data_IF_514516726082
#
_entry.id   IF_514516726082
#
_cell.length_a   1.000
_cell.length_b   1.000
_cell.length_c   1.000
_cell.angle_alpha   90.00
_cell.angle_beta   90.00
_cell.angle_gamma   90.00
#
_symmetry.space_group_name_H-M   'P 1'
#
loop_
_entity.id
_entity.type
_entity.pdbx_description
1 polymer ?
#
# COMPACT_ATOMS: atom_id res chain seq x y z
N UNK A 1 -10.50 10.93 -1.27
CA UNK A 1 -9.57 10.67 -2.41
C UNK A 1 -8.31 10.15 -2.47
N UNK A 2 -7.30 9.09 -3.40
CA UNK A 2 -6.27 8.69 -2.88
C UNK A 2 -5.34 9.79 -3.80
N UNK A 3 -4.10 9.91 -3.37
CA UNK A 3 -3.39 10.61 -4.42
C UNK A 3 -1.78 9.39 -4.10
N UNK A 4 -1.40 10.33 -5.31
CA UNK A 4 -0.29 9.57 -5.76
C UNK A 4 1.43 10.40 -5.96
N UNK A 5 1.96 10.32 -4.95
CA UNK A 5 2.96 11.02 -4.46
C UNK A 5 4.53 10.13 -5.36
N UNK A 6 5.49 10.50 -5.58
CA UNK A 6 7.14 10.17 -5.56
C UNK A 6 7.42 10.66 -3.97
N UNK A 7 8.25 10.03 -4.03
CA UNK A 7 9.11 10.03 -2.68
C UNK A 7 9.66 12.06 -2.76
N UNK A 8 10.18 12.23 -3.43
CA UNK A 8 10.48 13.65 -3.59
C UNK A 8 9.06 14.57 -3.76
N UNK A 9 7.70 14.12 -4.22
CA UNK A 9 7.04 15.22 -4.34
C UNK A 9 6.64 15.18 -2.55
N UNK A 10 6.55 13.66 -1.67
CA UNK A 10 6.10 14.04 -0.78
C UNK A 10 6.55 14.91 0.09
N UNK A 11 8.00 14.49 -0.10
CA UNK A 11 9.21 15.54 0.92
C UNK A 11 8.93 16.75 0.74
N UNK A 12 8.32 17.40 0.10
CA UNK A 12 8.17 18.68 -0.59
C UNK A 12 7.49 19.25 -0.03
N UNK A 13 6.45 18.37 0.92
CA UNK A 13 5.34 18.51 1.83
C UNK A 13 5.56 18.01 3.06
N UNK A 14 6.16 18.68 4.28
CA UNK A 14 6.67 18.15 5.43
C UNK A 14 5.48 17.90 6.06
N UNK A 15 4.22 18.46 6.28
CA UNK A 15 3.11 18.07 6.86
C UNK A 15 2.50 16.57 6.79
N UNK A 16 2.39 16.95 5.52
CA UNK A 16 2.53 14.82 5.15
C UNK A 16 3.15 14.21 5.16
N UNK A 17 4.76 14.50 4.88
CA UNK A 17 5.67 13.57 4.99
C UNK A 17 5.81 13.29 6.42
N UNK A 18 5.36 14.07 7.74
CA UNK A 18 5.27 13.44 8.92
C UNK A 18 3.70 12.90 9.42
N UNK A 19 2.94 13.32 8.79
CA UNK A 19 1.62 12.72 8.74
C UNK A 19 1.82 11.62 8.57
N UNK A 20 2.11 11.01 6.94
CA UNK A 20 2.26 9.54 6.83
C UNK A 20 2.85 8.60 7.67
N UNK A 21 4.30 9.19 7.65
CA UNK A 21 5.60 8.40 8.60
C UNK A 21 5.41 8.08 10.09
N UNK A 22 4.52 9.29 10.89
CA UNK A 22 3.99 9.07 12.18
C UNK A 22 2.52 7.90 12.04
N UNK A 23 2.13 7.59 11.09
CA UNK A 23 0.36 6.74 10.79
C UNK A 23 1.20 5.60 10.48
N UNK A 24 2.70 5.28 9.55
CA UNK A 24 3.33 3.99 9.63
C UNK A 24 3.67 3.74 10.93
N UNK A 25 4.19 4.45 11.54
CA UNK A 25 4.68 4.22 12.59
C UNK A 25 3.68 3.75 13.84
N UNK A 26 2.56 4.33 14.34
CA UNK A 26 2.00 4.23 15.46
C UNK A 26 0.95 2.62 14.57
N UNK A 27 1.40 2.74 13.59
CA UNK A 27 0.40 1.04 12.86
C UNK A 27 1.40 -0.33 12.83
N UNK A 28 2.67 0.03 12.59
CA UNK A 28 3.51 -1.10 12.30
C UNK A 28 4.64 -1.35 13.36
N UNK A 29 4.99 -0.30 14.13
CA UNK A 29 6.06 -0.45 15.16
C UNK A 29 4.74 -0.24 16.85
N UNK A 30 4.00 0.44 16.59
CA UNK A 30 3.19 0.37 17.89
C UNK A 30 2.08 -0.89 17.83
N UNK A 31 1.23 -0.77 16.94
CA UNK A 31 -0.19 -1.52 16.32
C UNK A 31 0.86 -3.02 16.56
N UNK A 32 1.33 -3.38 15.58
CA UNK A 32 2.01 -4.68 14.93
C UNK A 32 3.08 -5.03 15.43
N UNK A 33 3.91 -4.53 16.21
CA UNK A 33 5.02 -4.95 17.02
C UNK A 33 6.32 -5.27 16.06
N UNK A 34 6.16 -4.42 15.21
CA UNK A 34 7.43 -4.27 14.39
C UNK A 34 8.52 -4.10 14.69
N UNK A 35 9.40 -4.00 15.90
CA UNK A 35 10.43 -3.27 16.84
C UNK A 35 11.71 -3.28 15.91
N UNK A 36 11.95 -4.19 14.52
CA UNK A 36 13.22 -3.82 14.26
C UNK A 36 12.87 -2.42 13.27
N UNK A 37 11.66 -1.57 13.14
CA UNK A 37 11.61 -0.52 12.26
C UNK A 37 11.43 0.60 13.40
N UNK A 38 11.45 -0.13 14.72
CA UNK A 38 11.23 1.17 15.45
C UNK A 38 12.56 2.57 15.49
N UNK A 39 12.19 3.69 15.55
CA UNK A 39 12.98 4.46 15.09
C UNK A 39 12.56 5.43 16.79
N UNK A 40 13.30 6.16 17.19
CA UNK A 40 13.25 7.56 18.18
C UNK A 40 12.45 8.69 18.12
N UNK A 41 12.40 9.07 16.75
CA UNK A 41 11.64 10.08 16.22
C UNK A 41 10.27 9.97 15.85
N UNK A 42 9.93 8.77 16.25
CA UNK A 42 8.48 8.36 16.06
C UNK A 42 8.28 8.36 14.75
N UNK A 43 8.69 8.09 13.41
CA UNK A 43 8.54 7.57 11.74
C UNK A 43 9.28 6.59 11.60
N UNK A 44 8.55 5.71 11.22
CA UNK A 44 8.81 4.78 10.12
C UNK A 44 8.90 4.72 9.22
N UNK A 45 10.45 4.84 8.84
CA UNK A 45 10.93 5.15 7.26
C UNK A 45 12.32 3.71 7.00
N UNK A 46 12.28 3.35 5.73
CA UNK A 46 13.11 2.02 5.26
C UNK A 46 14.03 2.25 4.13
N UNK A 47 14.81 1.60 3.50
CA UNK A 47 15.22 1.88 2.65
C UNK A 47 14.85 1.96 1.16
N UNK A 48 13.48 1.67 1.15
CA UNK A 48 12.60 1.77 -0.11
C UNK A 48 12.08 2.93 -0.47
N UNK A 49 11.96 3.62 0.49
CA UNK A 49 11.50 5.01 0.76
C UNK A 49 12.56 6.14 -0.10
N UNK A 50 12.61 5.17 -1.31
CA UNK A 50 13.39 5.77 -2.42
C UNK A 50 12.72 7.08 -3.35
N UNK A 51 13.42 7.53 -4.29
CA UNK A 51 13.25 8.22 -5.41
C UNK A 51 11.76 7.80 -6.20
N UNK A 52 12.09 6.54 -6.46
CA UNK A 52 11.45 5.86 -7.77
C UNK A 52 9.93 5.07 -6.70
N UNK A 53 9.92 5.25 -5.72
CA UNK A 53 8.73 4.92 -4.41
C UNK A 53 7.36 5.75 -5.10
N UNK A 54 5.91 4.67 -5.30
CA UNK A 54 5.04 5.75 -5.06
C UNK A 54 4.19 5.68 -4.29
N UNK A 55 3.92 6.48 -3.15
CA UNK A 55 3.17 6.41 -2.13
C UNK A 55 1.55 7.43 -2.50
N UNK A 56 1.15 6.28 -1.53
CA UNK A 56 -0.56 6.26 -2.44
C UNK A 56 -0.76 6.28 -0.77
N UNK A 57 -2.29 7.66 -0.84
CA UNK A 57 -2.18 8.21 0.56
C UNK A 57 -3.38 8.85 0.74
N UNK A 58 -4.82 8.46 1.25
CA UNK A 58 -6.08 8.45 1.02
C UNK A 58 -6.52 9.31 2.23
N UNK A 59 -6.45 10.57 1.66
CA UNK A 59 -6.78 11.54 2.71
C UNK A 59 -8.38 12.27 2.85
N UNK A 60 -9.02 12.71 4.30
CA UNK A 60 -10.03 12.72 4.92
C UNK A 60 -10.06 13.91 5.62
N UNK A 61 -10.78 15.14 5.31
CA UNK A 61 -10.54 16.18 6.06
C UNK A 61 -9.25 16.77 5.94
N UNK A 62 -8.55 16.85 7.04
CA UNK A 62 -7.03 17.16 7.26
C UNK A 62 -6.26 15.67 7.77
N UNK A 63 -6.26 14.69 8.04
CA UNK A 63 -6.04 13.73 8.53
C UNK A 63 -6.01 12.59 6.97
N UNK A 64 -4.53 11.73 6.87
CA UNK A 64 -4.21 10.89 6.42
C UNK A 64 -5.30 9.25 7.17
N UNK A 65 -5.69 9.23 6.14
CA UNK A 65 -6.98 8.44 6.72
C UNK A 65 -6.14 6.95 6.48
N UNK A 66 -5.77 6.77 5.38
CA UNK A 66 -5.08 5.27 4.53
C UNK A 66 -3.47 5.65 3.58
N UNK A 67 -2.68 4.58 3.78
CA UNK A 67 -1.57 4.72 2.86
C UNK A 67 -1.06 3.15 2.64
N UNK A 68 -0.42 3.34 1.47
CA UNK A 68 0.17 2.35 0.77
C UNK A 68 1.28 2.76 -0.47
N UNK A 69 2.31 2.05 -0.35
CA UNK A 69 3.96 1.89 -1.39
C UNK A 69 3.94 0.99 -2.07
N UNK A 70 3.87 1.23 -3.57
CA UNK A 70 4.45 0.92 -4.76
C UNK A 70 6.22 1.16 -4.89
N UNK A 71 6.50 0.26 -4.80
CA UNK A 71 8.26 -0.84 -5.14
C UNK A 71 8.36 -0.93 -6.72
N UNK A 72 8.70 -0.32 -7.80
CA UNK A 72 8.98 -1.28 -9.07
C UNK A 72 9.93 -2.50 -8.47
N UNK A 73 9.82 -3.74 -9.16
CA UNK A 73 10.08 -4.82 -8.98
C UNK A 73 11.56 -4.82 -9.61
N UNK A 74 11.61 -3.67 -10.54
CA UNK A 74 13.12 -3.86 -11.50
C UNK A 74 14.60 -3.52 -10.76
N UNK A 75 14.25 -3.56 -9.37
CA UNK A 75 15.41 -2.93 -8.68
C UNK A 75 15.19 -3.48 -7.30
N UNK A 76 16.03 -3.51 -6.14
CA UNK A 76 15.90 -3.98 -4.75
C UNK A 76 14.58 -3.65 -4.30
N UNK A 77 14.35 -4.94 -3.54
CA UNK A 77 12.75 -4.12 -2.93
C UNK A 77 12.46 -5.21 -2.18
N UNK A 78 11.36 -4.69 -1.14
CA UNK A 78 10.95 -5.98 0.06
C UNK A 78 11.01 -7.15 0.00
N UNK A 79 10.51 -8.04 -1.08
CA UNK A 79 10.77 -9.57 -1.33
C UNK A 79 12.25 -9.62 -1.78
N UNK A 80 12.84 -9.44 -2.27
CA UNK A 80 14.42 -9.22 -2.54
C UNK A 80 15.63 -9.23 -1.65
N UNK A 81 15.14 -8.25 -0.63
CA UNK A 81 16.00 -7.75 0.48
C UNK A 81 15.76 -8.12 1.63
N UNK A 82 14.48 -8.35 1.81
CA UNK A 82 14.71 -8.56 3.34
C UNK A 82 13.28 -10.02 3.71
N UNK A 83 12.66 -10.22 2.64
CA UNK A 83 11.87 -11.60 2.37
C UNK A 83 12.12 -12.28 1.73
N UNK A 84 13.62 -12.62 0.90
CA UNK A 84 13.76 -13.33 0.05
C UNK A 84 13.25 -15.04 0.05
N UNK A 85 13.55 -15.45 1.64
CA UNK A 85 13.23 -16.56 1.78
C UNK A 85 11.47 -17.33 1.58
N UNK A 86 10.82 -16.26 1.40
CA UNK A 86 9.34 -16.57 0.86
C UNK A 86 8.93 -16.86 -0.43
N UNK A 87 10.17 -16.82 -1.22
CA UNK A 87 9.81 -16.85 -2.75
C UNK A 87 10.93 -17.91 -3.17
N UNK A 88 9.91 -19.25 -3.78
CA UNK A 88 10.59 -20.38 -4.06
C UNK A 88 11.46 -19.93 -5.68
N UNK A 89 12.35 -19.61 -5.57
CA UNK A 89 13.33 -19.55 -6.65
C UNK A 89 13.60 -17.45 -6.94
N UNK A 90 13.96 -17.36 -7.97
CA UNK A 90 13.68 -15.43 -8.54
C UNK A 90 12.58 -15.06 -8.39
N UNK A 91 12.01 -14.44 -7.38
CA UNK A 91 11.20 -13.49 -7.89
C UNK A 91 10.40 -12.84 -9.25
N UNK A 92 9.11 -12.65 -9.92
CA UNK A 92 9.43 -12.20 -10.74
C UNK A 92 9.62 -10.55 -11.26
N UNK A 93 10.39 -10.13 -11.94
CA UNK A 93 10.85 -8.84 -11.72
C UNK A 93 10.10 -8.33 -13.93
N UNK A 94 9.69 -7.07 -13.24
CA UNK A 94 9.38 -6.38 -14.84
C UNK A 94 8.89 -5.01 -14.77
N UNK A 95 8.78 -4.45 -15.64
CA UNK A 95 8.37 -2.71 -15.44
C UNK A 95 6.79 -2.78 -15.71
N UNK A 96 6.25 -3.99 -15.97
CA UNK A 96 4.64 -3.92 -15.52
C UNK A 96 3.92 -4.93 -13.84
N UNK A 97 5.26 -4.99 -13.73
CA UNK A 97 5.68 -5.94 -12.01
C UNK A 97 5.76 -5.06 -10.99
N UNK A 98 4.78 -4.11 -10.23
CA UNK A 98 5.52 -4.02 -8.56
C UNK A 98 5.19 -4.47 -7.45
N UNK A 99 5.81 -4.31 -6.55
CA UNK A 99 5.66 -4.51 -5.04
C UNK A 99 4.42 -3.35 -4.16
N UNK A 100 3.26 -3.81 -3.53
CA UNK A 100 2.94 -3.65 -2.55
C UNK A 100 3.44 -3.68 -1.00
N UNK A 101 3.33 -2.62 -0.61
CA UNK A 101 4.01 -2.51 0.60
C UNK A 101 3.50 -1.67 1.51
N UNK A 102 3.24 -1.91 2.76
CA UNK A 102 2.88 -0.96 4.00
C UNK A 102 1.47 -0.31 3.45
N UNK A 103 0.42 -1.41 3.14
CA UNK A 103 -0.39 -1.19 3.60
C UNK A 103 -1.24 -0.92 5.05
N UNK A 104 -1.77 0.29 5.05
CA UNK A 104 -1.98 0.79 6.43
C UNK A 104 -3.48 1.48 6.02
N UNK A 105 -4.37 1.21 6.96
CA UNK A 105 -5.80 2.47 7.27
C UNK A 105 -5.55 2.84 9.08
N UNK A 106 -6.15 3.79 8.46
CA UNK A 106 -5.88 4.98 10.41
C UNK A 106 -6.87 4.19 10.90
N UNK A 107 -7.11 3.70 12.63
CA UNK A 107 -8.18 3.13 13.47
C UNK A 107 -9.08 4.06 13.12
N UNK A 108 -9.10 5.46 13.24
CA UNK A 108 -10.89 6.02 13.06
C UNK A 108 -11.45 5.29 11.82
N UNK A 109 -10.47 4.83 10.69
CA UNK A 109 -11.13 4.43 9.19
C UNK A 109 -11.45 3.18 9.21
N UNK A 110 -11.36 2.59 10.32
CA UNK A 110 -11.31 0.85 10.16
C UNK A 110 -12.98 0.71 10.40
N UNK A 111 -13.83 0.72 9.67
CA UNK A 111 -15.25 0.97 9.62
C UNK A 111 -15.80 -0.41 9.01
N UNK A 112 -15.37 -1.54 9.22
CA UNK A 112 -14.81 -2.91 8.72
C UNK A 112 -15.48 -3.86 9.38
N UNK A 113 -16.57 -3.87 10.93
CA UNK A 113 -16.63 -4.95 11.48
C UNK A 113 -16.53 -6.63 10.92
N UNK A 114 -16.08 -7.00 9.67
CA UNK A 114 -16.31 -8.18 8.81
C UNK A 114 -15.61 -8.34 7.39
N UNK A 115 -15.02 -6.93 7.41
CA UNK A 115 -14.24 -7.17 5.87
C UNK A 115 -13.57 -5.68 5.76
N UNK A 116 -12.67 -5.48 4.41
CA UNK A 116 -12.03 -4.53 4.33
C UNK A 116 -12.83 -3.28 4.57
N UNK A 117 -12.18 -2.24 4.97
CA UNK A 117 -12.74 -0.98 5.29
C UNK A 117 -13.17 -0.37 4.05
N UNK A 118 -13.95 1.35 4.07
CA UNK A 118 -14.43 2.27 3.02
C UNK A 118 -13.14 2.45 2.15
N UNK A 119 -11.99 3.00 3.35
CA UNK A 119 -10.94 3.24 2.82
C UNK A 119 -9.70 2.05 2.31
N UNK A 120 -10.02 1.32 3.01
CA UNK A 120 -9.02 -0.01 2.63
C UNK A 120 -9.63 -0.01 1.20
N UNK A 121 -11.02 -0.80 1.00
CA UNK A 121 -11.51 -0.70 -0.68
C UNK A 121 -10.86 0.46 -1.67
N UNK A 122 -10.95 1.76 -1.06
CA UNK A 122 -9.99 2.48 -1.41
C UNK A 122 -8.69 2.75 -2.03
N UNK A 123 -7.92 2.07 -0.95
CA UNK A 123 -6.28 1.77 -1.52
C UNK A 123 -6.46 0.55 -2.66
N UNK A 124 -7.13 -0.53 -2.44
CA UNK A 124 -7.22 -1.65 -3.58
C UNK A 124 -7.59 -1.25 -4.84
N UNK A 125 -8.82 -0.68 -4.63
CA UNK A 125 -8.88 -0.07 -6.11
C UNK A 125 -8.16 1.14 -6.59
N UNK A 126 -6.99 2.24 -5.48
CA UNK A 126 -6.36 3.01 -6.00
C UNK A 126 -4.98 2.19 -7.08
N UNK A 127 -4.13 1.31 -6.20
CA UNK A 127 -3.09 0.43 -7.12
C UNK A 127 -3.85 -0.02 -8.17
N UNK A 128 -4.70 -0.63 -8.37
CA UNK A 128 -5.59 -1.13 -9.16
C UNK A 128 -6.16 0.12 -11.05
N UNK A 129 -6.63 0.96 -10.17
CA UNK A 129 -6.57 2.01 -11.04
C UNK A 129 -5.36 2.68 -11.48
N UNK A 130 -4.18 2.66 -10.60
CA UNK A 130 -2.96 3.59 -11.00
C UNK A 130 -2.21 2.77 -11.63
N UNK A 131 -2.37 1.51 -11.71
CA UNK A 131 -1.62 0.34 -12.44
C UNK A 131 -2.00 0.11 -13.80
N UNK A 132 -3.12 0.05 -13.61
CA UNK A 132 -3.70 0.08 -15.41
C UNK A 132 -3.52 1.43 -16.22
N UNK A 133 -3.89 2.54 -15.67
CA UNK A 133 -3.15 3.63 -16.47
C UNK A 133 -1.81 3.90 -16.61
N UNK A 134 -0.88 2.95 -15.82
CA UNK A 134 0.60 3.29 -16.48
C UNK A 134 1.13 1.71 -17.06
N UNK A 135 -0.15 0.42 -16.93
CA UNK A 135 0.41 -0.42 -18.11
C UNK A 135 0.91 -1.89 -16.97
N UNK A 136 0.76 -1.53 -15.79
CA UNK A 136 0.80 -2.25 -14.70
C UNK A 136 -0.08 -3.38 -14.52
N UNK A 137 -0.06 -4.42 -14.35
CA UNK A 137 -1.18 -5.90 -15.15
C UNK A 137 -0.90 -6.63 -13.34
N UNK A 138 0.54 -6.41 -12.49
CA UNK A 138 0.56 -7.58 -11.83
C UNK A 138 1.17 -6.25 -10.52
N UNK A 139 1.05 -7.10 -8.90
CA UNK A 139 1.35 -7.17 -8.24
C UNK A 139 2.24 -7.52 -7.09
N UNK A 140 3.11 -7.98 -6.73
CA UNK A 140 3.70 -8.98 -5.33
C UNK A 140 3.26 -7.80 -4.01
N UNK A 141 3.02 -9.11 -2.99
CA UNK A 141 2.32 -8.11 -2.06
C UNK A 141 2.76 -9.65 -0.73
N UNK A 142 3.12 -9.17 0.09
CA UNK A 142 3.54 -10.49 1.61
C UNK A 142 2.29 -9.92 2.44
N UNK A 143 1.78 -10.84 2.37
CA UNK A 143 0.84 -10.85 3.38
C UNK A 143 0.01 -11.92 3.84
N UNK A 144 -0.85 -11.84 5.26
CA UNK A 144 -0.84 -13.32 5.81
C UNK A 144 -1.84 -13.90 5.23
N UNK A 145 -1.55 -14.73 4.91
CA UNK A 145 -2.78 -16.17 4.33
C UNK A 145 -4.04 -15.99 3.50
N UNK A 146 -5.02 -15.79 4.53
CA UNK A 146 -6.16 -15.34 4.51
C UNK A 146 -6.38 -13.96 3.77
N UNK A 147 -5.54 -13.39 3.34
CA UNK A 147 -5.63 -12.32 2.25
C UNK A 147 -5.84 -12.57 0.57
N UNK A 148 -4.99 -13.95 1.16
CA UNK A 148 -4.54 -15.02 -0.54
C UNK A 148 -6.37 -15.03 -1.32
N UNK A 149 -7.34 -15.53 -0.21
CA UNK A 149 -8.50 -16.04 -0.42
C UNK A 149 -9.29 -14.32 -0.34
N UNK A 150 -8.66 -13.60 0.22
CA UNK A 150 -9.86 -12.24 -0.03
C UNK A 150 -9.29 -11.79 -1.74
N UNK A 151 -8.10 -11.78 -2.10
CA UNK A 151 -7.54 -11.55 -3.08
C UNK A 151 -8.00 -12.06 -4.83
N UNK A 152 -8.70 -14.01 -4.40
CA UNK A 152 -9.34 -14.17 -5.31
C UNK A 152 -11.22 -14.11 -5.24
N UNK A 153 -11.15 -13.51 -3.92
CA UNK A 153 -12.96 -13.24 -4.11
C UNK A 153 -12.73 -11.43 -4.62
N UNK A 154 -11.96 -11.15 -4.47
CA UNK A 154 -12.09 -9.12 -5.30
C UNK A 154 -11.43 -9.76 -6.83
N UNK A 155 -11.55 -10.93 -7.81
CA UNK A 155 -11.16 -11.20 -8.64
C UNK A 155 -9.64 -10.91 -8.88
N UNK A 156 -9.01 -10.87 -8.14
CA UNK A 156 -7.28 -11.12 -8.78
C UNK A 156 -6.86 -12.42 -8.90
N UNK A 157 -6.28 -12.62 -10.17
CA UNK A 157 -5.48 -14.30 -10.00
C UNK A 157 -4.30 -14.22 -8.97
N UNK A 158 -4.70 -14.65 -7.91
CA UNK A 158 -3.44 -15.06 -7.21
C UNK A 158 -2.47 -16.13 -7.63
N UNK A 159 -1.07 -16.14 -7.41
CA UNK A 159 -0.01 -16.89 -7.73
C UNK A 159 0.79 -16.72 -6.15
N UNK A 160 0.65 -17.73 -5.54
CA UNK A 160 1.79 -18.38 -4.45
C UNK A 160 3.10 -17.90 -4.80
N UNK A 161 4.56 -17.28 -4.37
CA UNK A 161 5.93 -17.62 -4.92
C UNK A 161 6.26 -18.35 -4.16
N UNK A 162 5.61 -19.03 -3.30
CA UNK A 162 6.61 -19.79 -2.11
C UNK A 162 5.63 -20.08 -1.00
N UNK A 163 6.41 -20.56 -0.20
CA UNK A 163 5.37 -21.01 0.80
C UNK A 163 5.61 -20.06 2.05
N UNK A 164 4.16 -20.55 2.84
CA UNK A 164 4.33 -19.29 3.98
C UNK A 164 5.25 -19.54 5.09
N UNK A 165 5.59 -18.41 5.83
CA UNK A 165 6.47 -18.46 6.92
C UNK A 165 6.33 -17.43 8.10
N UNK A 166 6.87 -17.68 9.08
CA UNK A 166 6.42 -16.78 10.48
C UNK A 166 7.34 -16.01 10.72
N UNK A 167 6.94 -14.84 10.78
CA UNK A 167 8.05 -13.65 11.25
C UNK A 167 6.98 -13.18 12.51
N UNK A 168 7.81 -13.13 13.32
CA UNK A 168 7.23 -12.77 14.62
C UNK A 168 6.01 -13.81 15.24
N UNK A 169 4.78 -13.07 15.60
CA UNK A 169 3.64 -13.37 15.39
C UNK A 169 2.94 -13.60 14.33
N UNK A 170 3.00 -13.06 13.24
CA UNK A 170 2.47 -12.91 11.22
C UNK A 170 3.25 -14.45 11.04
N UNK A 171 1.72 -14.71 10.28
CA UNK A 171 2.04 -15.88 9.41
C UNK A 171 2.27 -14.81 7.96
N UNK A 172 3.21 -15.37 7.11
CA UNK A 172 2.83 -14.06 5.88
C UNK A 172 3.34 -15.17 4.49
N UNK A 173 3.12 -15.10 3.57
CA UNK A 173 3.44 -15.48 2.22
C UNK A 173 3.15 -14.49 1.13
N UNK A 174 4.63 -14.67 0.30
CA UNK A 174 4.52 -13.79 -1.05
C UNK A 174 4.01 -14.17 -2.17
N UNK A 175 2.95 -12.81 -2.24
CA UNK A 175 1.86 -13.43 -3.86
C UNK A 175 2.00 -12.77 -4.82
N UNK A 176 2.22 -12.93 -5.86
CA UNK A 176 1.89 -12.59 -7.45
C UNK A 176 0.51 -12.44 -7.34
N UNK A 177 -0.01 -11.15 -7.54
CA UNK A 177 -1.44 -11.11 -8.11
C UNK A 177 -2.05 -10.25 -9.12
N UNK A 178 -2.71 -10.70 -10.42
CA UNK A 178 -2.18 -10.26 -11.51
C UNK A 178 -3.74 -9.92 -11.39
N UNK A 179 -4.10 -8.25 -12.47
CA UNK A 179 -5.27 -7.99 -12.21
C UNK A 179 -5.74 -6.95 -13.66
N UNK A 180 -6.79 -6.56 -13.62
CA UNK A 180 -7.52 -5.99 -14.74
C UNK A 180 -8.81 -5.19 -14.26
N UNK A 181 -9.64 -4.57 -15.96
CA UNK A 181 -10.55 -4.17 -15.93
C UNK A 181 -11.16 -4.04 -15.05
N UNK A 182 -11.91 -5.68 -15.36
CA UNK A 182 -13.00 -6.81 -14.06
C UNK A 182 -12.72 -6.53 -12.59
N UNK A 183 -11.47 -7.02 -12.28
CA UNK A 183 -10.63 -6.76 -11.09
C UNK A 183 -11.13 -5.29 -10.38
N UNK A 184 -10.75 -4.37 -11.63
CA UNK A 184 -11.57 -2.95 -10.86
C UNK A 184 -13.08 -2.68 -10.99
N UNK A 185 -13.38 -3.86 -11.68
CA UNK A 185 -14.97 -3.42 -11.72
C UNK A 185 -15.66 -4.20 -9.93
N UNK A 186 -14.99 -5.24 -10.04
CA UNK A 186 -15.09 -5.81 -8.78
C UNK A 186 -14.89 -5.55 -7.59
N UNK A 187 -14.05 -5.07 -7.88
CA UNK A 187 -13.15 -4.15 -6.45
C UNK A 187 -14.50 -3.09 -6.18
N UNK A 188 -14.78 -2.32 -6.99
CA UNK A 188 -15.46 -0.99 -7.02
C UNK A 188 -16.80 -1.10 -6.39
N UNK A 189 -17.64 -2.46 -6.66
CA UNK A 189 -19.13 -2.82 -6.81
C UNK A 189 -19.07 -3.54 -5.24
N UNK A 190 -18.38 -3.51 -4.57
CA UNK A 190 -17.96 -4.32 -3.38
C UNK A 190 -18.65 -3.43 -2.43
N UNK A 191 -18.54 -2.22 -2.45
CA UNK A 191 -19.10 -0.98 -1.97
C UNK A 191 -19.75 -0.06 -2.42
N UNK A 192 -20.24 -0.16 -3.46
CA UNK A 192 -21.38 0.47 -4.55
C UNK A 192 -20.37 2.35 -5.02
N UNK A 193 -19.27 1.63 -4.80
CA UNK A 193 -18.60 3.14 -4.97
C UNK A 193 -17.93 2.71 -6.63
N UNK A 194 -18.47 3.47 -7.85
CA UNK A 194 -18.18 3.25 -9.13
C UNK A 194 -17.26 4.20 -9.63
N UNK A 195 -16.79 5.57 -8.91
CA UNK A 195 -15.82 6.52 -8.97
C UNK A 195 -14.78 6.20 -9.21
N UNK A 196 -13.85 6.78 -9.86
CA UNK A 196 -12.23 6.82 -9.73
C UNK A 196 -12.00 6.91 -8.28
N UNK A 197 -11.09 6.62 -7.58
CA UNK A 197 -11.04 6.91 -6.50
C UNK A 197 -9.17 7.80 -6.32
N UNK A 198 -8.69 8.01 -7.55
CA UNK A 198 -7.53 8.34 -7.73
C UNK A 198 -7.56 9.82 -7.74
N UNK A 199 -7.13 10.89 -7.37
CA UNK A 199 -7.14 12.20 -7.35
C UNK A 199 -6.69 12.95 -8.64
N UNK A 200 -7.04 14.03 -9.17
CA UNK A 200 -6.25 14.65 -9.99
C UNK A 200 -5.30 15.93 -9.06
N UNK A 201 -4.04 15.77 -9.36
CA UNK A 201 -3.34 16.69 -8.62
C UNK A 201 -2.86 16.01 -7.18
N UNK A 202 -2.45 17.35 -6.38
CA UNK A 202 -2.16 17.24 -5.04
C UNK A 202 -2.80 17.50 -4.03
N UNK A 203 -2.78 17.09 -2.43
CA UNK A 203 -3.88 17.04 -2.18
C UNK A 203 -3.24 18.31 -0.80
N UNK A 204 -4.51 19.37 -0.43
CA UNK A 204 -4.45 20.73 -0.09
C UNK A 204 -4.56 20.03 1.26
N UNK A 205 -3.58 19.48 2.21
CA UNK A 205 -3.24 19.58 3.44
C UNK A 205 -2.70 20.42 4.31
N UNK A 206 -3.15 21.41 5.07
CA UNK A 206 -3.08 22.14 5.80
C UNK A 206 -3.11 23.66 4.85
N UNK A 207 -4.39 24.47 5.14
CA UNK A 207 -4.36 25.24 4.11
C UNK A 207 -3.50 26.15 4.28
N UNK A 208 -2.21 26.73 3.30
CA UNK A 208 -1.28 27.84 3.50
C UNK A 208 -1.72 28.64 4.74
N UNK A 209 -1.34 29.07 5.77
CA UNK A 209 -1.55 30.18 6.43
C UNK A 209 -0.62 30.80 5.61
N UNK A 210 -1.74 31.55 4.43
CA UNK A 210 -1.08 33.02 4.45
C UNK A 210 -0.89 34.13 4.91
N UNK A 211 0.64 33.70 5.47
CA UNK A 211 1.45 34.93 6.38
C UNK A 211 0.61 36.41 5.73
N UNK A 212 -0.29 36.53 6.88
CA UNK A 212 -0.75 38.63 7.17
C UNK A 212 0.59 39.05 7.90
#
# INVERSE_FOLDING_TARGET
>A
MLFCLTTQELMERPDLWEAVHRLRYQIFVEEMGWEDLRRPDGFEVDQFDHDEAVHQIVIRGNEVAGYQRMLPTTRPHLLTDVLADLSEGTPPSGPNIWELTRYAVAAGFRDGRRGVSTVGTELIAGFVEWGLKRGVDKVIIEFEPMWVLRALQLHFLATPLGYQRTYGNQQVVATLLSFNEHTLDVVRSRRNHHAPVLARGYPDMFGQRRAS
#
